data_IF_419741120156
#
_entry.id   IF_419741120156
#
_cell.length_a   1.000
_cell.length_b   1.000
_cell.length_c   1.000
_cell.angle_alpha   90.00
_cell.angle_beta   90.00
_cell.angle_gamma   90.00
#
_symmetry.space_group_name_H-M   'P 1'
#
loop_
_entity.id
_entity.type
_entity.pdbx_description
1 polymer ?
#
# COMPACT_ATOMS: atom_id res chain seq x y z
N UNK A 1 3.89 3.05 -43.81
CA UNK A 1 3.92 2.48 -42.33
C UNK A 1 3.04 2.06 -42.05
N UNK A 2 1.44 2.73 -42.21
CA UNK A 2 0.08 2.20 -41.55
C UNK A 2 0.00 0.70 -41.33
N UNK A 3 0.62 0.36 -43.13
CA UNK A 3 0.09 -1.24 -43.01
C UNK A 3 0.79 -2.41 -42.64
N UNK A 4 2.19 -2.17 -42.04
CA UNK A 4 2.73 -3.24 -41.22
C UNK A 4 2.21 -3.33 -40.26
N UNK A 5 2.21 -2.30 -39.62
CA UNK A 5 1.39 -2.48 -37.87
C UNK A 5 -0.16 -3.35 -38.07
N UNK A 6 -0.86 -3.53 -38.93
CA UNK A 6 -1.99 -4.15 -39.26
C UNK A 6 -2.06 -5.45 -39.36
N UNK A 7 -0.86 -5.95 -39.88
CA UNK A 7 -0.21 -7.22 -40.08
C UNK A 7 0.10 -8.14 -38.59
N UNK A 8 1.25 -7.26 -38.25
CA UNK A 8 1.53 -7.53 -36.65
C UNK A 8 0.30 -7.74 -35.79
N UNK A 9 -0.60 -7.25 -35.83
CA UNK A 9 -1.77 -7.23 -35.00
C UNK A 9 -2.55 -8.29 -35.42
N UNK A 10 -2.61 -8.91 -36.42
CA UNK A 10 -3.80 -9.80 -37.13
C UNK A 10 -2.86 -11.25 -36.76
N UNK A 11 -1.49 -11.30 -36.74
CA UNK A 11 -0.78 -12.53 -36.74
C UNK A 11 -0.85 -12.84 -35.01
N UNK A 12 -1.26 -11.86 -34.18
CA UNK A 12 -1.25 -12.25 -32.60
C UNK A 12 -3.14 -12.88 -32.32
N UNK A 13 -3.67 -12.88 -33.22
CA UNK A 13 -5.26 -13.26 -32.96
C UNK A 13 -5.26 -14.98 -33.25
N UNK A 14 -4.65 -15.88 -33.65
CA UNK A 14 -4.29 -16.59 -34.36
C UNK A 14 -3.25 -18.02 -33.72
N UNK A 15 -2.69 -17.24 -32.21
CA UNK A 15 -1.76 -18.05 -31.76
C UNK A 15 -3.09 -18.16 -30.61
N UNK A 16 -3.50 -19.72 -30.78
CA UNK A 16 -4.12 -19.97 -29.63
C UNK A 16 -3.42 -19.84 -28.11
N UNK A 17 -4.05 -19.07 -27.02
CA UNK A 17 -4.18 -18.85 -25.86
C UNK A 17 -3.70 -20.56 -25.15
N UNK A 18 -2.40 -20.89 -25.51
CA UNK A 18 -2.00 -22.34 -24.93
C UNK A 18 -2.02 -22.32 -23.59
N UNK A 19 -3.06 -22.86 -22.82
CA UNK A 19 -3.02 -22.29 -20.82
C UNK A 19 -1.53 -22.92 -20.39
N UNK A 20 -0.85 -22.99 -19.88
CA UNK A 20 0.30 -23.46 -18.88
C UNK A 20 -0.51 -24.37 -18.27
N UNK A 21 0.07 -25.63 -18.42
CA UNK A 21 -0.01 -26.71 -17.96
C UNK A 21 0.02 -26.95 -16.60
N UNK A 22 -0.96 -27.36 -15.60
CA UNK A 22 -0.99 -27.52 -14.17
C UNK A 22 0.33 -28.44 -13.70
N UNK A 23 1.06 -27.86 -13.02
CA UNK A 23 1.89 -28.44 -12.55
C UNK A 23 1.48 -29.38 -11.66
N UNK A 24 1.80 -30.83 -11.59
CA UNK A 24 0.64 -31.89 -10.61
C UNK A 24 1.19 -31.15 -9.11
N UNK A 25 0.39 -30.97 -8.16
CA UNK A 25 0.50 -30.81 -6.48
C UNK A 25 1.27 -31.82 -5.74
N UNK A 26 1.34 -32.86 -6.60
CA UNK A 26 1.78 -34.62 -6.24
C UNK A 26 3.94 -33.56 -6.17
N UNK A 27 4.07 -33.14 -7.49
CA UNK A 27 5.72 -32.93 -7.99
C UNK A 27 6.29 -32.23 -6.38
N UNK A 28 7.18 -33.16 -5.33
CA UNK A 28 7.68 -32.20 -4.09
C UNK A 28 8.16 -30.32 -4.41
N UNK A 29 7.70 -29.96 -3.85
CA UNK A 29 8.02 -28.56 -4.10
C UNK A 29 9.88 -28.88 -3.47
N UNK A 30 11.10 -27.80 -4.40
CA UNK A 30 11.99 -28.04 -4.29
C UNK A 30 12.82 -29.04 -4.90
N UNK A 31 12.02 -30.25 -5.31
CA UNK A 31 12.32 -30.94 -6.11
C UNK A 31 13.10 -30.90 -7.63
N UNK A 32 12.46 -29.85 -8.22
CA UNK A 32 12.84 -28.92 -9.78
C UNK A 32 14.01 -27.65 -9.44
N UNK A 33 14.81 -28.00 -10.18
CA UNK A 33 15.74 -26.71 -10.27
C UNK A 33 16.07 -25.83 -10.81
N UNK A 34 14.27 -25.13 -11.07
CA UNK A 34 13.90 -24.12 -11.90
C UNK A 34 13.24 -23.32 -10.50
N UNK A 35 12.79 -24.27 -9.17
CA UNK A 35 12.22 -24.12 -8.34
C UNK A 35 12.89 -23.41 -7.44
N UNK A 36 14.30 -23.95 -7.37
CA UNK A 36 15.55 -24.01 -6.01
C UNK A 36 16.09 -22.20 -6.41
N UNK A 37 16.22 -22.53 -7.76
CA UNK A 37 16.37 -21.03 -8.60
C UNK A 37 15.75 -19.44 -8.45
N UNK A 38 14.31 -19.81 -8.60
CA UNK A 38 13.26 -18.94 -7.95
C UNK A 38 13.67 -18.68 -6.50
N UNK A 39 13.76 -19.59 -5.98
CA UNK A 39 13.97 -19.64 -4.08
C UNK A 39 15.16 -18.22 -3.46
N UNK A 40 16.25 -19.02 -4.56
CA UNK A 40 17.65 -18.43 -4.31
C UNK A 40 17.39 -16.89 -4.67
N UNK A 41 16.70 -16.91 -5.80
CA UNK A 41 16.91 -15.06 -6.11
C UNK A 41 15.54 -14.82 -5.23
N UNK A 42 14.60 -15.02 -5.11
CA UNK A 42 13.42 -14.63 -4.17
C UNK A 42 14.50 -14.22 -2.71
N UNK A 43 15.56 -14.79 -1.93
CA UNK A 43 16.10 -14.59 -0.94
C UNK A 43 17.21 -13.16 -0.90
N UNK A 44 17.43 -13.35 -2.12
CA UNK A 44 18.90 -11.94 -2.38
C UNK A 44 17.85 -10.62 -2.71
N UNK A 45 16.79 -11.03 -3.43
CA UNK A 45 15.81 -10.14 -3.34
C UNK A 45 15.26 -9.20 -1.87
N UNK A 46 14.81 -10.06 -1.31
CA UNK A 46 14.71 -10.26 -0.02
C UNK A 46 15.38 -9.39 0.69
N UNK A 47 16.78 -9.94 0.90
CA UNK A 47 18.12 -9.39 1.67
C UNK A 47 18.08 -7.54 0.94
N UNK A 48 17.90 -7.21 -0.26
CA UNK A 48 17.63 -6.15 -0.66
C UNK A 48 16.57 -5.51 0.42
N UNK A 49 15.66 -5.93 -0.06
CA UNK A 49 14.13 -5.05 0.06
C UNK A 49 14.48 -4.80 1.88
N UNK A 50 14.91 -5.76 2.86
CA UNK A 50 15.13 -5.52 4.60
C UNK A 50 16.47 -4.86 4.43
N UNK A 51 17.01 -4.70 4.24
CA UNK A 51 18.77 -3.45 3.74
C UNK A 51 18.36 -2.44 3.41
N UNK A 52 17.05 -1.93 2.98
CA UNK A 52 16.90 -0.92 2.12
C UNK A 52 16.03 0.62 3.36
N UNK A 53 15.52 -0.36 4.17
CA UNK A 53 15.44 1.09 5.37
C UNK A 53 14.01 1.16 5.30
N UNK A 54 13.11 0.46 4.00
CA UNK A 54 12.37 0.70 3.62
C UNK A 54 11.05 -0.18 5.27
N UNK A 55 11.64 -1.69 5.16
CA UNK A 55 10.96 -1.80 6.45
C UNK A 55 9.91 -1.51 7.36
N UNK A 56 9.00 -1.46 7.71
CA UNK A 56 8.34 -1.06 8.89
C UNK A 56 8.34 -1.89 10.22
N UNK A 57 9.48 -1.01 11.04
CA UNK A 57 9.72 -1.74 12.37
C UNK A 57 8.70 -1.66 13.68
N UNK A 58 8.11 -2.81 13.67
CA UNK A 58 7.02 -3.39 14.54
C UNK A 58 7.22 -4.42 15.40
N UNK A 59 7.26 -5.02 16.25
CA UNK A 59 7.24 -6.32 16.28
C UNK A 59 5.65 -7.28 16.34
N UNK A 60 5.00 -5.83 17.33
CA UNK A 60 3.93 -6.49 17.81
C UNK A 60 2.98 -6.66 16.35
N UNK A 61 2.77 -5.66 15.10
CA UNK A 61 2.39 -5.86 14.34
C UNK A 61 2.21 -6.95 13.82
N UNK A 62 3.93 -7.31 13.55
CA UNK A 62 4.79 -7.99 12.46
C UNK A 62 4.17 -9.81 13.24
N UNK A 63 3.97 -9.84 14.26
CA UNK A 63 3.20 -10.93 15.17
C UNK A 63 1.66 -11.14 14.93
N UNK A 64 1.14 -9.71 14.86
CA UNK A 64 -0.64 -10.09 14.47
C UNK A 64 -0.33 -10.63 13.09
N UNK A 65 -0.23 -9.98 12.09
CA UNK A 65 0.12 -10.17 10.85
C UNK A 65 0.06 -11.38 10.70
N UNK A 66 1.52 -12.28 11.32
CA UNK A 66 1.78 -13.62 11.03
C UNK A 66 0.72 -14.10 11.71
N UNK A 67 -0.07 -13.79 12.86
CA UNK A 67 -1.03 -14.96 13.23
C UNK A 67 -2.34 -15.04 12.36
N UNK A 68 -2.44 -13.98 11.76
CA UNK A 68 -3.51 -13.57 10.48
C UNK A 68 -3.26 -15.29 9.29
N UNK A 69 -1.30 -14.88 9.24
CA UNK A 69 -1.33 -15.72 8.21
C UNK A 69 -1.22 -17.28 8.44
N UNK A 70 -0.95 -17.25 9.81
CA UNK A 70 -1.03 -19.05 10.52
C UNK A 70 -2.07 -19.40 10.39
N UNK A 71 -3.35 -18.77 10.99
CA UNK A 71 -4.45 -19.15 11.01
C UNK A 71 -5.24 -18.88 9.39
N UNK A 72 -4.92 -18.50 8.47
CA UNK A 72 -4.83 -19.24 6.34
C UNK A 72 -3.77 -20.49 6.31
N UNK A 73 -2.36 -20.55 6.81
CA UNK A 73 -1.67 -21.55 6.34
C UNK A 73 -2.38 -22.83 6.63
N UNK A 74 -3.01 -22.70 7.82
CA UNK A 74 -3.59 -23.99 8.34
C UNK A 74 -4.78 -24.55 7.74
N UNK A 75 -5.44 -23.86 6.46
CA UNK A 75 -6.29 -24.28 5.91
C UNK A 75 -5.36 -24.61 4.53
N UNK A 76 -3.54 -24.68 4.05
CA UNK A 76 -3.46 -24.54 2.92
C UNK A 76 -3.32 -26.33 2.78
N UNK A 77 -3.24 -26.74 1.57
CA UNK A 77 -2.47 -28.16 1.65
C UNK A 77 -1.24 -28.22 0.95
N UNK A 78 -0.20 -27.21 1.49
CA UNK A 78 1.17 -27.23 1.55
C UNK A 78 1.80 -26.10 2.48
N UNK A 79 1.89 -27.30 3.46
CA UNK A 79 2.70 -27.35 4.87
C UNK A 79 4.23 -26.93 4.72
N UNK A 80 4.81 -27.44 3.52
CA UNK A 80 6.11 -27.06 3.35
C UNK A 80 6.89 -25.71 2.81
N UNK A 81 5.94 -24.84 2.73
CA UNK A 81 5.50 -23.44 2.38
C UNK A 81 5.22 -22.64 4.06
N UNK A 82 6.62 -21.98 4.60
CA UNK A 82 6.43 -21.25 5.89
C UNK A 82 6.33 -19.82 5.13
N UNK A 83 4.94 -19.49 5.60
CA UNK A 83 4.16 -17.75 5.08
C UNK A 83 4.89 -17.33 6.48
N UNK A 84 5.64 -15.87 6.24
CA UNK A 84 5.98 -15.03 6.97
C UNK A 84 6.05 -13.31 5.46
N UNK A 85 4.72 -12.68 7.08
CA UNK A 85 4.69 -11.34 6.63
C UNK A 85 5.24 -10.23 6.53
N UNK A 86 5.40 -8.87 6.04
CA UNK A 86 6.62 -8.09 6.19
C UNK A 86 5.59 -7.02 6.01
N UNK A 87 6.23 -5.83 6.30
CA UNK A 87 5.70 -4.50 6.19
C UNK A 87 5.96 -3.59 5.41
N UNK A 88 6.35 -3.02 4.29
CA UNK A 88 6.89 -1.85 3.64
C UNK A 88 6.64 -0.37 3.88
N UNK A 89 6.68 0.22 4.23
CA UNK A 89 6.76 1.51 4.44
C UNK A 89 6.53 2.91 3.41
N UNK A 90 5.10 2.07 2.41
CA UNK A 90 4.84 2.45 1.21
C UNK A 90 3.19 3.04 1.00
N UNK A 91 2.66 4.35 1.05
CA UNK A 91 1.64 4.59 0.68
C UNK A 91 0.65 4.22 -0.29
N UNK A 92 1.55 3.53 -1.34
CA UNK A 92 0.68 2.87 -2.35
C UNK A 92 -0.38 1.73 -1.78
N UNK A 93 -1.02 1.38 -2.78
CA UNK A 93 -2.04 0.20 -2.44
C UNK A 93 -1.45 -1.13 -3.03
N UNK A 94 -0.65 -1.78 -1.92
CA UNK A 94 0.21 -3.36 -3.01
C UNK A 94 0.45 -4.18 -1.99
N UNK A 95 0.50 -5.31 -2.32
CA UNK A 95 0.70 -6.68 -1.54
C UNK A 95 1.72 -7.54 -3.03
N UNK A 96 2.47 -7.77 -2.38
CA UNK A 96 3.12 -9.43 -3.32
C UNK A 96 4.18 -10.16 -2.41
N UNK A 97 3.80 -11.24 -2.72
CA UNK A 97 4.50 -13.04 -2.42
C UNK A 97 5.73 -13.21 -3.53
N UNK A 98 6.57 -13.58 -2.62
CA UNK A 98 7.96 -14.24 -2.92
C UNK A 98 7.40 -15.82 -3.19
N UNK A 99 8.14 -16.67 -4.33
CA UNK A 99 7.63 -17.77 -3.87
C UNK A 99 7.85 -18.69 -2.90
N UNK A 100 8.66 -18.38 -1.96
CA UNK A 100 9.09 -18.83 -1.08
C UNK A 100 8.05 -18.58 0.10
N UNK A 101 7.06 -18.01 0.03
CA UNK A 101 6.07 -17.59 1.30
C UNK A 101 6.56 -16.23 1.83
N UNK A 102 7.57 -15.97 1.53
CA UNK A 102 7.51 -14.33 2.37
C UNK A 102 6.16 -13.40 1.58
N UNK A 103 5.71 -12.41 2.44
CA UNK A 103 4.48 -11.74 1.90
C UNK A 103 4.70 -10.29 1.87
N UNK A 104 5.08 -9.17 1.30
CA UNK A 104 5.44 -7.86 1.64
C UNK A 104 3.80 -7.05 1.77
N UNK A 105 3.37 -6.51 2.68
CA UNK A 105 2.28 -5.77 2.59
C UNK A 105 2.76 -3.92 2.70
N UNK A 106 2.18 -3.55 1.90
CA UNK A 106 2.58 -1.92 2.03
C UNK A 106 1.35 -1.41 2.82
N UNK A 107 2.04 -0.31 3.66
CA UNK A 107 1.15 0.48 4.83
C UNK A 107 0.38 1.25 4.39
N UNK A 108 0.23 1.58 2.67
CA UNK A 108 -0.93 1.78 2.53
C UNK A 108 -2.09 1.23 2.23
N UNK A 109 -2.18 -0.19 1.56
CA UNK A 109 -3.69 -0.85 1.53
C UNK A 109 -3.52 -0.92 3.14
N UNK A 110 -3.00 -1.50 4.15
CA UNK A 110 -3.03 -1.34 5.40
C UNK A 110 -4.05 -0.71 6.19
N UNK A 111 -3.78 0.81 5.45
CA UNK A 111 -3.88 1.49 6.22
C UNK A 111 -5.74 2.04 5.82
N UNK A 112 -5.96 1.48 4.66
CA UNK A 112 -7.27 0.94 4.14
C UNK A 112 -8.59 0.24 4.30
N UNK A 113 -7.70 -0.52 4.80
CA UNK A 113 -8.64 -1.92 5.20
C UNK A 113 -9.11 -1.38 6.67
N UNK A 114 -10.77 -2.17 6.65
CA UNK A 114 -11.40 -1.67 7.66
C UNK A 114 -11.40 -2.80 9.14
N UNK A 115 -11.26 -3.95 8.80
CA UNK A 115 -11.05 -5.32 9.78
C UNK A 115 -9.74 -6.20 9.02
N UNK A 116 -10.07 -7.34 9.73
CA UNK A 116 -9.00 -8.24 9.34
C UNK A 116 -9.44 -9.36 7.88
N UNK A 117 -10.95 -9.48 8.45
CA UNK A 117 -11.40 -10.51 6.74
C UNK A 117 -10.61 -9.21 5.86
N UNK A 118 -10.61 -8.27 5.47
CA UNK A 118 -9.81 -7.48 4.39
C UNK A 118 -8.22 -7.67 3.87
N UNK A 119 -7.70 -7.70 5.31
CA UNK A 119 -6.19 -8.63 5.25
C UNK A 119 -6.04 -9.58 5.01
N UNK A 120 -7.15 -10.35 5.58
CA UNK A 120 -7.20 -12.20 5.39
C UNK A 120 -7.77 -12.61 3.41
N UNK A 121 -8.50 -11.30 3.65
CA UNK A 121 -8.65 -11.69 1.50
C UNK A 121 -6.88 -11.85 0.76
N UNK A 122 -6.19 -10.51 1.39
CA UNK A 122 -5.33 -9.78 0.77
C UNK A 122 -4.05 -11.18 0.76
N UNK A 123 -4.00 -11.56 2.17
CA UNK A 123 -3.19 -12.74 2.53
C UNK A 123 -3.07 -14.20 1.65
N UNK A 124 -4.67 -14.25 1.69
CA UNK A 124 -5.23 -15.57 1.40
C UNK A 124 -4.41 -15.54 -0.30
N UNK A 125 -5.08 -14.40 -0.99
CA UNK A 125 -4.92 -14.19 -2.10
C UNK A 125 -3.21 -14.25 -2.51
N UNK A 126 -2.24 -13.57 -1.66
CA UNK A 126 -0.87 -14.11 -2.18
C UNK A 126 -0.44 -15.36 -1.87
N UNK A 127 -1.03 -16.23 -0.82
CA UNK A 127 -0.62 -17.39 -0.57
C UNK A 127 -0.94 -18.21 -1.23
N UNK A 128 -2.39 -17.97 -2.40
CA UNK A 128 -2.44 -19.36 -3.30
C UNK A 128 -1.53 -18.46 -4.71
N UNK A 129 -0.57 -17.46 -4.73
CA UNK A 129 0.06 -17.65 -5.99
C UNK A 129 1.85 -18.35 -5.63
N UNK A 130 1.74 -18.45 -4.58
CA UNK A 130 2.85 -19.19 -3.87
C UNK A 130 2.21 -20.59 -3.93
N UNK A 131 1.02 -21.30 -3.34
CA UNK A 131 0.69 -22.59 -3.07
C UNK A 131 0.47 -23.15 -4.63
N UNK A 132 -0.14 -22.37 -5.34
CA UNK A 132 -0.25 -22.88 -7.26
C UNK A 132 1.23 -22.67 -7.72
N UNK A 133 2.02 -22.09 -7.55
CA UNK A 133 3.32 -22.31 -7.81
C UNK A 133 3.38 -20.99 -9.06
N UNK A 134 2.31 -20.14 -8.94
CA UNK A 134 2.53 -19.36 -9.98
C UNK A 134 3.22 -18.81 -10.94
N UNK A 135 4.35 -18.08 -9.97
CA UNK A 135 6.00 -17.62 -10.20
C UNK A 135 6.44 -18.81 -11.28
N UNK A 136 6.54 -20.07 -10.70
CA UNK A 136 7.09 -21.34 -11.55
C UNK A 136 6.40 -21.51 -13.09
N UNK A 137 5.06 -21.49 -12.65
CA UNK A 137 4.47 -21.46 -14.15
C UNK A 137 4.59 -20.60 -15.37
N UNK A 138 4.88 -19.09 -14.48
CA UNK A 138 5.43 -17.60 -15.84
C UNK A 138 6.52 -18.33 -15.80
N UNK A 139 7.68 -18.51 -14.84
CA UNK A 139 8.73 -18.93 -15.81
C UNK A 139 9.14 -20.26 -16.99
N UNK A 140 8.51 -21.34 -16.39
CA UNK A 140 8.39 -22.27 -17.50
C UNK A 140 7.48 -21.50 -18.40
N UNK A 141 6.37 -21.31 -18.76
CA UNK A 141 5.69 -20.70 -20.06
C UNK A 141 6.76 -19.72 -20.74
N UNK A 142 7.51 -18.94 -20.37
CA UNK A 142 8.86 -18.22 -20.96
C UNK A 142 9.62 -18.72 -21.35
N UNK A 143 10.84 -20.59 -20.87
CA UNK A 143 11.04 -20.86 -21.38
C UNK A 143 10.65 -21.75 -22.74
N UNK A 144 9.33 -21.55 -22.88
CA UNK A 144 9.13 -22.64 -23.87
C UNK A 144 9.20 -21.22 -25.08
N UNK A 145 8.93 -20.28 -25.40
CA UNK A 145 8.57 -19.32 -26.06
C UNK A 145 9.50 -18.26 -26.04
N UNK A 146 11.13 -18.30 -26.33
CA UNK A 146 12.47 -17.57 -26.24
C UNK A 146 11.89 -16.31 -27.56
N UNK A 147 11.60 -16.50 -28.24
CA UNK A 147 11.26 -15.44 -29.51
C UNK A 147 10.44 -14.76 -28.90
N UNK A 148 9.19 -14.81 -28.44
CA UNK A 148 8.24 -13.47 -28.04
C UNK A 148 8.90 -13.36 -26.60
N UNK A 149 9.90 -13.23 -25.85
CA UNK A 149 10.66 -12.65 -24.85
C UNK A 149 11.89 -11.73 -25.56
N UNK A 150 12.42 -12.14 -26.46
CA UNK A 150 13.50 -10.90 -26.73
C UNK A 150 12.38 -10.01 -27.48
N UNK A 151 11.17 -9.85 -27.75
CA UNK A 151 10.46 -9.55 -28.42
C UNK A 151 9.68 -8.19 -27.67
N UNK A 152 9.60 -8.93 -26.02
CA UNK A 152 8.80 -8.53 -24.94
C UNK A 152 9.79 -7.58 -24.32
N UNK A 153 11.21 -7.86 -24.07
CA UNK A 153 12.25 -7.58 -23.75
C UNK A 153 12.80 -6.48 -24.43
N UNK A 154 12.58 -6.09 -25.85
CA UNK A 154 13.04 -5.30 -26.72
C UNK A 154 11.55 -4.35 -26.38
N UNK A 155 10.54 -4.26 -26.39
CA UNK A 155 9.71 -3.89 -26.23
C UNK A 155 9.51 -2.94 -24.83
N UNK A 156 10.04 -3.52 -23.97
CA UNK A 156 9.87 -3.25 -21.77
C UNK A 156 11.43 -2.38 -21.95
N UNK A 157 12.33 -2.73 -22.42
CA UNK A 157 13.64 -1.64 -22.96
C UNK A 157 13.45 -0.66 -23.34
N UNK A 158 12.61 -0.42 -24.27
CA UNK A 158 11.99 1.32 -24.50
C UNK A 158 11.08 1.93 -24.00
N UNK A 159 10.08 1.36 -23.58
CA UNK A 159 9.53 2.04 -21.95
C UNK A 159 10.50 2.54 -21.05
N UNK A 160 10.44 3.79 -21.05
CA UNK A 160 10.89 4.64 -20.09
C UNK A 160 10.07 4.89 -19.04
N UNK A 161 8.79 4.60 -19.16
CA UNK A 161 7.54 4.16 -17.93
C UNK A 161 8.13 3.20 -17.11
N UNK A 162 8.97 1.83 -17.55
CA UNK A 162 9.60 0.97 -16.30
C UNK A 162 10.40 1.33 -15.92
N UNK A 163 11.08 2.05 -16.54
CA UNK A 163 12.51 2.44 -15.93
C UNK A 163 12.17 3.67 -14.72
N UNK A 164 11.24 4.63 -14.74
CA UNK A 164 10.40 5.85 -13.97
C UNK A 164 9.91 4.88 -13.26
N UNK A 165 9.10 3.80 -12.99
CA UNK A 165 8.21 2.88 -12.18
C UNK A 165 9.75 1.90 -11.32
N UNK A 166 10.37 1.11 -12.14
CA UNK A 166 11.69 0.82 -11.45
C UNK A 166 12.40 1.54 -10.61
N UNK A 167 12.69 2.78 -10.65
CA UNK A 167 12.96 3.77 -9.84
C UNK A 167 12.51 4.52 -8.75
N UNK A 168 11.10 4.74 -9.20
CA UNK A 168 10.14 5.52 -8.25
C UNK A 168 9.88 4.29 -7.38
N UNK A 169 9.29 3.03 -7.56
CA UNK A 169 9.30 1.41 -6.56
C UNK A 169 10.68 1.68 -5.49
N UNK A 170 12.14 2.05 -6.47
CA UNK A 170 13.17 1.41 -5.18
C UNK A 170 13.61 0.68 -5.10
N UNK A 171 12.40 -1.01 -5.90
CA UNK A 171 12.89 -2.21 -6.03
C UNK A 171 13.53 -2.91 -7.43
N UNK A 172 14.65 -3.49 -7.47
CA UNK A 172 14.89 -3.68 -8.45
C UNK A 172 13.32 -5.49 -8.96
N UNK A 173 13.26 -4.96 -9.95
CA UNK A 173 12.50 -5.79 -9.87
C UNK A 173 12.49 -7.84 -9.76
N UNK A 174 11.65 -7.84 -8.72
CA UNK A 174 11.45 -9.57 -8.95
C UNK A 174 10.64 -9.78 -9.88
N UNK A 175 11.14 -11.04 -10.87
CA UNK A 175 10.32 -11.43 -11.94
C UNK A 175 8.84 -11.64 -11.77
N UNK A 176 8.04 -11.61 -10.71
CA UNK A 176 6.95 -11.80 -10.50
C UNK A 176 6.33 -10.28 -10.73
N UNK A 177 6.99 -9.25 -9.88
CA UNK A 177 6.39 -7.94 -10.23
C UNK A 177 6.60 -6.93 -11.82
N UNK A 178 7.56 -8.24 -12.32
CA UNK A 178 7.63 -7.60 -13.34
C UNK A 178 7.20 -7.79 -14.52
N UNK A 179 6.85 -9.09 -14.75
CA UNK A 179 5.31 -9.91 -15.79
C UNK A 179 3.89 -9.89 -15.89
N UNK A 180 3.74 -9.09 -14.22
CA UNK A 180 2.21 -9.47 -13.81
C UNK A 180 2.11 -10.78 -14.16
N UNK A 181 0.77 -10.95 -12.99
CA UNK A 181 0.26 -12.49 -13.07
C UNK A 181 -0.99 -12.49 -14.44
N UNK A 182 -1.33 -13.54 -15.24
CA UNK A 182 -2.12 -13.73 -16.13
C UNK A 182 -3.48 -13.46 -15.67
N UNK A 183 -4.11 -13.50 -16.52
CA UNK A 183 -6.10 -13.32 -16.03
C UNK A 183 -6.04 -14.63 -15.35
N UNK A 184 -6.01 -15.47 -16.14
CA UNK A 184 -6.18 -17.13 -15.30
C UNK A 184 -5.75 -17.01 -13.85
N UNK A 185 -4.27 -16.79 -13.72
CA UNK A 185 -3.70 -16.34 -12.46
C UNK A 185 -4.48 -15.82 -10.98
N UNK A 186 -5.03 -14.72 -11.57
CA UNK A 186 -5.89 -14.15 -11.13
C UNK A 186 -6.92 -13.96 -10.49
N UNK A 187 -7.45 -14.91 -11.45
CA UNK A 187 -8.65 -15.75 -11.32
C UNK A 187 -8.85 -17.04 -10.11
N UNK A 188 -7.91 -17.42 -10.51
CA UNK A 188 -7.03 -18.87 -10.12
C UNK A 188 -7.52 -18.67 -8.15
N UNK A 189 -5.62 -17.24 -8.23
CA UNK A 189 -5.88 -16.52 -6.86
C UNK A 189 -7.43 -16.31 -5.95
N UNK A 190 -8.09 -15.22 -6.88
CA UNK A 190 -8.95 -14.56 -6.06
C UNK A 190 -9.85 -16.28 -5.59
N UNK A 191 -10.41 -16.57 -6.48
CA UNK A 191 -11.46 -17.93 -6.43
C UNK A 191 -10.86 -18.86 -4.77
N UNK A 192 -9.95 -19.12 -4.96
CA UNK A 192 -9.09 -20.61 -4.55
C UNK A 192 -8.98 -19.67 -2.77
N UNK A 193 -8.48 -18.09 -3.01
CA UNK A 193 -8.13 -17.19 -1.67
C UNK A 193 -9.52 -17.32 -1.05
N UNK A 194 -10.58 -17.05 -1.39
CA UNK A 194 -12.05 -16.89 -1.00
C UNK A 194 -12.21 -18.13 -0.33
N UNK A 195 -12.02 -19.73 -1.01
CA UNK A 195 -12.25 -20.67 -0.42
C UNK A 195 -11.35 -21.19 0.78
N UNK A 196 -10.14 -20.57 0.55
CA UNK A 196 -8.70 -20.09 1.42
C UNK A 196 -9.76 -19.28 3.16
N UNK A 197 -9.83 -18.10 2.87
CA UNK A 197 -10.54 -17.18 3.47
C UNK A 197 -12.11 -18.13 4.50
N UNK A 198 -13.30 -18.87 3.75
CA UNK A 198 -13.97 -19.16 4.09
C UNK A 198 -13.72 -20.68 5.24
N UNK A 199 -12.59 -21.47 4.64
CA UNK A 199 -12.29 -22.55 5.48
C UNK A 199 -11.51 -22.01 7.00
N UNK A 200 -10.91 -20.81 7.09
CA UNK A 200 -10.30 -19.89 8.00
C UNK A 200 -11.20 -19.15 8.79
N UNK A 201 -12.50 -19.22 8.44
CA UNK A 201 -13.86 -18.36 9.06
C UNK A 201 -14.01 -17.21 9.28
N UNK A 202 -13.09 -16.47 7.85
CA UNK A 202 -13.39 -15.46 7.50
C UNK A 202 -14.68 -14.83 6.84
N UNK A 203 -15.48 -13.89 6.82
CA UNK A 203 -16.12 -12.96 5.97
C UNK A 203 -15.56 -12.69 4.79
N UNK A 204 -15.83 -13.57 3.67
CA UNK A 204 -15.55 -13.46 2.27
C UNK A 204 -16.80 -11.70 1.59
N UNK A 205 -17.49 -11.29 1.94
CA UNK A 205 -18.07 -10.42 1.48
C UNK A 205 -16.76 -9.11 1.79
N UNK A 206 -15.77 -9.24 2.56
CA UNK A 206 -15.25 -8.35 2.61
C UNK A 206 -14.60 -7.96 1.87
N UNK A 207 -13.66 -8.78 1.16
CA UNK A 207 -13.17 -8.84 -0.14
C UNK A 207 -13.60 -7.93 -1.15
N UNK A 208 -15.11 -7.66 -0.98
CA UNK A 208 -15.26 -6.84 -2.18
C UNK A 208 -15.25 -5.33 -1.94
N UNK A 209 -15.62 -5.67 -0.18
CA UNK A 209 -15.57 -3.76 -0.13
C UNK A 209 -13.91 -3.19 -0.13
N UNK A 210 -13.10 -4.03 0.10
CA UNK A 210 -11.45 -4.01 -0.38
C UNK A 210 -11.25 -3.71 -1.51
N UNK A 211 -12.03 -4.43 -2.90
CA UNK A 211 -11.70 -3.71 -3.90
C UNK A 211 -12.87 -2.25 -3.92
N UNK A 212 -13.59 -1.82 -3.28
CA UNK A 212 -14.66 -0.80 -2.84
C UNK A 212 -13.39 0.37 -2.49
N UNK A 213 -12.55 0.32 -1.45
CA UNK A 213 -11.60 1.16 -1.63
C UNK A 213 -10.33 1.23 -2.20
N UNK A 214 -9.99 0.12 -3.14
CA UNK A 214 -9.34 0.45 -4.24
C UNK A 214 -9.66 1.61 -5.40
N UNK A 215 -10.50 1.63 -5.70
CA UNK A 215 -11.56 1.84 -6.40
C UNK A 215 -11.38 3.52 -6.55
N UNK A 216 -11.60 3.43 -4.88
CA UNK A 216 -12.01 5.03 -4.42
C UNK A 216 -10.82 6.10 -4.04
N UNK A 217 -9.54 5.09 -4.26
CA UNK A 217 -8.20 5.76 -4.18
C UNK A 217 -7.92 5.97 -5.70
N UNK A 218 -7.94 5.02 -6.68
CA UNK A 218 -7.40 5.36 -8.15
C UNK A 218 -8.47 6.85 -8.38
N UNK A 219 -9.45 6.84 -8.49
CA UNK A 219 -10.42 7.60 -8.60
C UNK A 219 -10.30 8.97 -8.14
N UNK A 220 -9.79 9.16 -6.62
CA UNK A 220 -9.77 10.73 -5.75
C UNK A 220 -8.61 10.88 -5.89
N UNK A 221 -7.44 9.97 -5.88
CA UNK A 221 -5.73 10.16 -6.35
C UNK A 221 -5.35 10.75 -8.05
N UNK A 222 -6.35 10.23 -9.10
CA UNK A 222 -6.61 10.29 -10.59
C UNK A 222 -5.19 9.58 -10.78
N UNK A 223 -4.65 8.11 -10.43
CA UNK A 223 -3.79 7.48 -10.86
C UNK A 223 -4.72 6.57 -11.53
N UNK A 224 -3.49 5.91 -12.77
CA UNK A 224 -3.70 5.26 -13.75
C UNK A 224 -3.87 3.51 -13.34
N UNK A 225 -4.92 2.92 -13.66
CA UNK A 225 -5.41 1.63 -12.70
C UNK A 225 -3.91 0.76 -12.98
N UNK A 226 -3.19 0.59 -14.09
CA UNK A 226 -1.89 0.02 -14.06
C UNK A 226 -1.16 0.22 -13.52
N UNK A 227 -0.76 1.26 -13.36
CA UNK A 227 0.14 2.19 -12.29
C UNK A 227 -0.07 1.43 -10.76
N UNK A 228 -1.61 0.93 -10.47
CA UNK A 228 -1.60 1.07 -9.63
C UNK A 228 -1.68 -0.74 -8.77
N UNK A 229 -1.98 -1.55 -9.68
CA UNK A 229 -2.32 -2.78 -9.91
C UNK A 229 -1.18 -3.39 -10.96
N UNK A 230 0.14 -2.80 -10.99
CA UNK A 230 0.84 -3.08 -11.93
C UNK A 230 1.38 -5.47 -11.76
N UNK A 231 1.31 -5.64 -10.57
CA UNK A 231 1.50 -6.95 -10.20
C UNK A 231 0.09 -8.09 -10.47
N UNK A 232 -1.17 -7.41 -10.09
CA UNK A 232 -2.59 -7.77 -10.10
C UNK A 232 -3.36 -7.18 -10.91
N UNK A 233 -3.13 -6.91 -12.24
CA UNK A 233 -4.40 -6.17 -13.27
C UNK A 233 -5.73 -6.96 -13.23
N UNK A 234 -6.47 -6.07 -13.64
CA UNK A 234 -8.03 -6.43 -13.90
C UNK A 234 -8.81 -6.72 -12.61
N UNK A 235 -8.64 -5.10 -11.99
CA UNK A 235 -9.97 -5.59 -11.10
C UNK A 235 -11.50 -5.05 -11.21
N UNK A 236 -11.86 -5.05 -12.30
CA UNK A 236 -13.13 -5.17 -13.12
C UNK A 236 -13.59 -6.33 -12.77
N UNK A 237 -12.69 -7.41 -13.29
CA UNK A 237 -12.88 -8.82 -13.97
C UNK A 237 -13.11 -9.75 -12.10
N UNK A 238 -11.88 -9.04 -11.33
CA UNK A 238 -11.75 -9.81 -10.08
C UNK A 238 -12.83 -9.42 -8.97
N UNK A 239 -13.33 -7.96 -9.61
CA UNK A 239 -14.62 -7.45 -8.69
C UNK A 239 -15.71 -8.57 -8.81
N UNK A 240 -15.95 -8.98 -10.60
CA UNK A 240 -17.27 -9.79 -11.20
C UNK A 240 -16.95 -11.24 -10.63
N UNK A 241 -15.63 -11.92 -10.43
CA UNK A 241 -15.56 -13.52 -10.29
C UNK A 241 -16.12 -13.38 -8.85
N UNK A 242 -15.07 -12.36 -7.57
CA UNK A 242 -15.79 -12.15 -6.58
C UNK A 242 -17.49 -12.54 -6.21
N UNK A 243 -17.98 -11.64 -6.97
CA UNK A 243 -19.48 -11.29 -6.72
C UNK A 243 -20.09 -12.52 -7.90
N UNK A 244 -19.75 -13.38 -8.16
CA UNK A 244 -20.39 -14.42 -8.91
C UNK A 244 -19.68 -15.65 -8.09
N UNK A 245 -18.71 -15.87 -7.10
CA UNK A 245 -18.75 -16.83 -6.25
C UNK A 245 -19.34 -16.46 -5.10
N UNK A 246 -19.40 -15.34 -4.71
CA UNK A 246 -20.24 -14.83 -3.22
C UNK A 246 -21.88 -15.40 -3.70
N UNK A 247 -22.48 -14.92 -5.31
CA UNK A 247 -23.91 -15.53 -5.48
C UNK A 247 -23.93 -16.55 -5.82
N UNK A 248 -23.06 -17.80 -6.45
CA UNK A 248 -23.14 -18.82 -6.36
C UNK A 248 -23.70 -20.11 -4.75
N UNK A 249 -22.90 -18.82 -4.08
CA UNK A 249 -23.16 -19.42 -2.37
C UNK A 249 -24.35 -19.18 -1.71
N UNK A 250 -25.28 -19.98 -2.04
CA UNK A 250 -26.49 -20.00 -1.38
C UNK A 250 -26.62 -19.60 -0.23
N UNK A 251 -26.67 -19.04 0.77
CA UNK A 251 -26.54 -18.75 2.42
C UNK A 251 -25.62 -19.09 2.86
N UNK A 252 -24.91 -17.99 3.06
CA UNK A 252 -23.36 -17.85 3.93
C UNK A 252 -24.50 -17.48 5.12
N UNK A 253 -25.30 -18.92 5.61
CA UNK A 253 -25.90 -18.74 7.27
C UNK A 253 -24.93 -17.93 8.18
N UNK A 254 -23.34 -18.12 8.08
CA UNK A 254 -22.24 -17.95 8.74
C UNK A 254 -21.46 -16.73 7.77
N UNK A 255 -21.60 -15.96 8.51
CA UNK A 255 -21.27 -14.75 7.79
C UNK A 255 -19.28 -14.69 7.84
N UNK A 256 -19.30 -15.59 8.65
CA UNK A 256 -17.97 -15.49 9.31
C UNK A 256 -17.27 -14.30 9.86
N UNK A 257 -15.84 -14.53 10.46
CA UNK A 257 -15.11 -13.38 11.17
C UNK A 257 -14.71 -12.09 10.66
N UNK A 258 -14.73 -10.90 11.32
CA UNK A 258 -14.37 -9.31 10.72
C UNK A 258 -13.21 -9.32 11.10
N UNK A 259 -13.32 -9.64 12.90
CA UNK A 259 -12.39 -9.01 13.70
C UNK A 259 -11.83 -7.28 14.03
N UNK A 260 -12.76 -6.58 13.51
CA UNK A 260 -12.99 -4.85 13.65
C UNK A 260 -12.02 -4.50 14.88
N UNK A 261 -12.15 -4.56 15.71
CA UNK A 261 -11.69 -4.29 16.85
C UNK A 261 -10.40 -4.42 17.01
N UNK A 262 -10.13 -5.47 17.20
CA UNK A 262 -8.46 -6.11 16.99
C UNK A 262 -7.50 -5.61 15.82
N UNK A 263 -8.29 -5.66 14.95
CA UNK A 263 -7.51 -5.33 13.81
C UNK A 263 -6.96 -3.56 13.94
N UNK A 264 -8.00 -3.14 14.20
CA UNK A 264 -8.37 -1.27 14.23
C UNK A 264 -7.09 -1.42 15.49
N UNK A 265 -6.94 -1.95 16.28
CA UNK A 265 -5.48 -1.82 17.14
C UNK A 265 -4.79 -1.79 16.92
N UNK A 266 -4.20 -3.21 15.91
CA UNK A 266 -2.79 -3.38 15.60
C UNK A 266 -2.08 -2.48 14.86
N UNK A 267 -3.51 -2.06 14.19
CA UNK A 267 -3.15 -0.60 13.31
C UNK A 267 -3.27 0.50 13.39
N UNK A 268 -3.24 1.24 14.65
CA UNK A 268 -3.33 2.33 14.83
C UNK A 268 -1.78 2.92 14.64
N UNK A 269 -0.84 2.66 14.73
CA UNK A 269 0.85 3.45 14.87
C UNK A 269 1.00 3.34 13.25
N UNK A 270 0.42 1.90 11.84
CA UNK A 270 0.57 2.50 10.43
C UNK A 270 -0.39 3.11 10.16
N UNK A 271 -1.61 3.63 10.07
CA UNK A 271 -2.73 4.25 10.06
C UNK A 271 -2.13 5.31 9.75
N UNK A 272 -1.66 6.01 11.36
CA UNK A 272 -1.40 7.24 11.77
C UNK A 272 -0.10 7.74 11.00
N UNK A 273 1.22 6.66 10.56
CA UNK A 273 2.16 7.18 9.84
C UNK A 273 1.97 7.25 8.34
N UNK A 274 0.75 6.10 7.52
CA UNK A 274 0.69 5.92 6.94
C UNK A 274 0.25 7.35 5.96
N UNK A 275 -0.79 8.19 6.80
CA UNK A 275 -1.18 9.40 7.09
C UNK A 275 0.12 10.50 6.71
N UNK A 276 0.86 10.19 7.17
CA UNK A 276 2.27 10.71 7.04
C UNK A 276 3.26 10.82 6.04
N UNK A 277 3.17 10.42 5.45
CA UNK A 277 3.76 9.31 3.96
C UNK A 277 2.54 9.48 2.87
N UNK A 278 1.47 10.05 2.91
CA UNK A 278 0.58 10.32 1.95
C UNK A 278 0.82 12.07 1.74
N UNK A 279 0.92 12.74 2.98
CA UNK A 279 0.93 14.39 3.42
C UNK A 279 2.25 14.22 2.46
N UNK A 280 3.76 13.70 2.91
CA UNK A 280 4.89 13.92 2.34
C UNK A 280 4.99 13.53 0.79
N UNK A 281 4.17 12.99 0.11
CA UNK A 281 3.88 12.77 -1.27
C UNK A 281 2.48 13.19 -2.06
N UNK A 282 2.20 14.58 -1.40
CA UNK A 282 1.09 15.62 -1.71
C UNK A 282 -0.39 15.36 -1.82
N UNK A 283 -0.37 13.33 -1.75
CA UNK A 283 -1.47 12.52 -1.39
C UNK A 283 -2.41 13.15 -0.35
N UNK A 284 -2.97 14.62 -0.86
CA UNK A 284 -3.79 14.89 0.34
C UNK A 284 -4.82 14.28 0.40
N UNK A 285 -5.78 13.87 -0.37
CA UNK A 285 -6.98 13.38 -0.36
C UNK A 285 -6.49 11.88 0.46
N UNK A 286 -6.15 10.86 0.00
CA UNK A 286 -5.88 9.98 0.66
C UNK A 286 -5.47 10.17 1.88
N UNK A 287 -4.29 11.26 2.12
CA UNK A 287 -4.15 11.51 3.97
C UNK A 287 -5.63 12.17 5.15
N UNK A 288 -6.24 12.89 4.15
CA UNK A 288 -7.58 13.19 4.87
C UNK A 288 -8.81 12.22 5.28
N UNK A 289 -8.32 11.48 4.33
CA UNK A 289 -9.22 9.80 4.74
C UNK A 289 -8.55 9.20 5.90
N UNK A 290 -7.41 8.73 5.54
CA UNK A 290 -6.85 7.87 6.44
C UNK A 290 -7.12 8.80 8.21
N UNK A 291 -6.63 10.33 8.26
CA UNK A 291 -7.09 10.71 9.18
C UNK A 291 -8.01 10.95 9.54
N UNK A 292 -9.40 11.09 9.04
CA UNK A 292 -10.48 10.91 9.56
C UNK A 292 -10.93 9.47 10.08
N UNK A 293 -10.26 8.38 9.48
CA UNK A 293 -10.63 6.95 10.35
C UNK A 293 -9.44 7.01 11.58
N UNK A 294 -8.51 7.38 11.47
CA UNK A 294 -7.64 7.52 12.76
C UNK A 294 -8.08 8.49 14.09
N UNK A 295 -8.72 9.42 13.48
CA UNK A 295 -8.80 10.38 14.58
C UNK A 295 -10.64 9.69 15.29
N UNK A 296 -11.50 8.86 14.40
CA UNK A 296 -12.76 8.04 15.04
C UNK A 296 -12.48 6.96 16.13
N UNK A 297 -10.81 6.37 15.95
CA UNK A 297 -10.13 5.31 16.61
C UNK A 297 -9.89 6.33 17.88
N UNK A 298 -8.91 7.07 17.90
CA UNK A 298 -8.14 8.17 18.71
C UNK A 298 -8.39 9.78 18.48
N UNK A 299 -9.86 9.65 19.37
CA UNK A 299 -10.29 11.27 18.88
C UNK A 299 -9.79 12.62 20.17
N UNK A 300 -8.47 11.87 20.92
CA UNK A 300 -8.10 12.68 21.93
C UNK A 300 -6.70 12.91 21.31
N UNK A 301 -6.18 11.88 19.93
CA UNK A 301 -4.68 12.25 19.71
C UNK A 301 -4.35 13.70 18.86
N UNK A 302 -3.63 14.26 19.51
CA UNK A 302 -3.30 15.63 18.99
C UNK A 302 -2.42 15.77 17.72
N UNK A 303 -1.46 14.91 17.69
CA UNK A 303 -0.70 14.27 16.78
C UNK A 303 -1.81 14.40 15.33
N UNK A 304 -2.79 13.56 15.41
CA UNK A 304 -3.65 13.12 14.18
C UNK A 304 -4.86 14.68 14.21
N UNK A 305 -4.95 16.06 14.74
CA UNK A 305 -5.08 16.82 14.46
C UNK A 305 -4.21 17.62 14.36
N UNK A 306 -3.02 17.41 14.63
CA UNK A 306 -2.07 18.32 13.70
C UNK A 306 -1.53 18.50 12.17
N UNK A 307 -1.93 16.81 12.36
CA UNK A 307 -1.35 16.51 10.84
C UNK A 307 -2.57 16.71 9.70
N UNK A 308 -3.68 16.67 10.29
CA UNK A 308 -4.92 17.09 9.56
C UNK A 308 -5.10 18.63 9.09
N UNK A 309 -4.63 19.11 10.35
CA UNK A 309 -4.02 20.62 9.89
C UNK A 309 -3.05 21.46 9.06
N UNK A 310 -1.68 20.18 8.90
CA UNK A 310 -1.13 20.54 7.85
C UNK A 310 -1.48 20.34 6.56
N UNK A 311 -1.71 19.05 6.46
CA UNK A 311 -2.42 18.28 5.27
C UNK A 311 -3.45 19.62 4.70
N UNK A 312 -4.50 20.21 5.16
CA UNK A 312 -4.85 21.31 4.74
C UNK A 312 -4.34 22.31 4.37
N UNK A 313 -3.35 22.69 5.32
CA UNK A 313 -2.38 23.73 4.99
C UNK A 313 -1.70 23.96 3.83
N UNK A 314 -1.04 22.83 3.63
CA UNK A 314 -0.20 22.11 2.48
C UNK A 314 -0.84 22.34 1.30
N UNK A 315 -2.34 21.59 0.65
CA UNK A 315 -3.34 21.29 0.13
C UNK A 315 -3.80 22.59 -0.57
N UNK A 316 -3.99 23.88 0.38
CA UNK A 316 -3.86 25.20 0.04
C UNK A 316 -5.80 25.73 -0.89
N UNK A 317 -6.32 24.50 -0.80
CA UNK A 317 -7.12 24.96 -1.52
C UNK A 317 -8.22 26.05 -0.45
N UNK A 318 -9.48 26.88 -1.12
CA UNK A 318 -10.24 27.46 -0.31
C UNK A 318 -10.89 27.59 0.76
N UNK A 319 -10.64 27.99 2.01
CA UNK A 319 -11.18 28.08 3.25
C UNK A 319 -10.16 26.98 4.32
N UNK A 320 -9.10 26.12 2.79
CA UNK A 320 -8.26 25.32 3.89
C UNK A 320 -7.40 26.36 5.01
N UNK A 321 -6.92 27.13 4.69
CA UNK A 321 -5.88 28.08 6.49
C UNK A 321 -7.57 28.17 7.18
N UNK A 322 -8.25 28.67 7.19
CA UNK A 322 -9.02 28.70 8.21
C UNK A 322 -9.41 27.11 9.06
N UNK A 323 -9.56 26.51 8.30
CA UNK A 323 -9.75 25.19 8.73
C UNK A 323 -8.74 24.57 9.37
N UNK A 324 -7.62 24.99 8.97
CA UNK A 324 -6.22 24.24 9.06
C UNK A 324 -5.68 25.21 10.61
N UNK A 325 -6.14 26.23 10.96
CA UNK A 325 -5.51 27.41 12.04
C UNK A 325 -7.11 26.86 12.95
N UNK A 326 -8.39 26.40 13.23
CA UNK A 326 -9.05 25.35 14.11
C UNK A 326 -8.31 24.10 14.40
N UNK A 327 -7.90 23.13 13.15
CA UNK A 327 -6.82 21.90 13.81
C UNK A 327 -5.86 21.98 14.72
N UNK A 328 -5.05 23.11 13.94
CA UNK A 328 -4.27 23.24 15.17
C UNK A 328 -4.41 23.56 16.46
N UNK A 329 -4.97 24.45 16.89
CA UNK A 329 -5.56 24.91 17.59
C UNK A 329 -6.37 23.71 18.86
N UNK A 330 -6.78 22.99 18.23
CA UNK A 330 -7.55 21.61 18.76
C UNK A 330 -6.01 20.97 18.90
N UNK A 331 -5.06 20.92 18.04
CA UNK A 331 -3.70 19.89 18.87
C UNK A 331 -3.15 20.31 20.12
N UNK A 332 -3.13 21.89 19.59
CA UNK A 332 -2.66 22.69 20.84
C UNK A 332 -3.42 22.28 22.27
N UNK A 333 -4.84 21.96 22.21
CA UNK A 333 -5.66 22.09 23.49
C UNK A 333 -5.64 20.69 24.07
N UNK A 334 -5.49 19.84 22.98
CA UNK A 334 -5.02 18.25 23.37
C UNK A 334 -3.56 18.34 24.42
N UNK A 335 -2.73 18.81 23.08
CA UNK A 335 -1.31 19.02 24.21
C UNK A 335 -0.66 20.31 23.38
N UNK A 336 -0.99 21.24 25.10
CA UNK A 336 0.23 22.38 24.77
C UNK A 336 1.66 22.02 24.85
N UNK A 337 2.07 21.48 24.86
CA UNK A 337 3.57 20.95 24.47
C UNK A 337 3.70 20.66 23.29
N UNK A 338 3.18 20.76 22.26
CA UNK A 338 3.35 19.82 20.79
C UNK A 338 3.92 21.35 19.95
N UNK A 339 5.58 21.13 19.89
CA UNK A 339 6.42 22.17 19.22
C UNK A 339 5.46 22.18 17.84
N UNK A 340 5.29 21.31 16.93
CA UNK A 340 4.79 21.17 15.74
C UNK A 340 3.50 22.48 15.19
N UNK A 341 2.56 22.16 16.22
CA UNK A 341 1.40 22.63 15.94
C UNK A 341 1.71 24.78 16.24
N UNK A 342 2.81 25.16 17.07
CA UNK A 342 2.95 26.38 17.69
C UNK A 342 3.98 26.82 16.39
N UNK A 343 4.38 26.27 15.78
CA UNK A 343 4.95 26.30 14.58
C UNK A 343 4.10 26.71 13.20
N UNK A 344 3.40 26.11 13.21
CA UNK A 344 2.39 26.22 12.36
C UNK A 344 1.67 27.23 11.91
N UNK A 345 0.92 27.36 13.32
CA UNK A 345 0.35 28.48 13.32
C UNK A 345 0.83 29.80 13.24
N UNK A 346 2.22 30.15 14.01
CA UNK A 346 3.20 31.18 13.68
C UNK A 346 3.52 31.18 12.12
N UNK A 347 3.70 30.68 11.10
CA UNK A 347 3.71 30.47 10.09
C UNK A 347 2.45 31.20 9.80
N UNK A 348 1.02 30.67 9.71
CA UNK A 348 0.07 31.37 9.49
C UNK A 348 0.24 32.74 9.46
N UNK A 349 0.08 32.94 11.03
CA UNK A 349 -0.19 34.35 11.44
C UNK A 349 0.83 35.20 10.48
N UNK A 350 2.01 34.81 10.41
CA UNK A 350 3.12 35.24 10.35
C UNK A 350 2.97 36.02 8.11
N UNK A 351 2.22 34.80 7.65
CA UNK A 351 1.65 34.86 5.86
C UNK A 351 0.27 36.13 6.03
N UNK A 352 -0.49 35.73 7.25
CA UNK A 352 -1.52 36.67 7.55
C UNK A 352 -0.80 38.01 7.35
N UNK A 353 0.31 38.77 7.93
CA UNK A 353 0.41 39.87 8.71
C UNK A 353 0.44 39.88 9.84
N UNK A 354 -0.11 39.60 10.88
CA UNK A 354 -0.16 38.90 12.20
C UNK A 354 0.77 38.84 13.25
N UNK A 355 1.85 39.91 12.81
CA UNK A 355 3.50 39.62 13.26
C UNK A 355 3.71 39.16 14.96
N UNK A 356 2.43 40.06 15.81
CA UNK A 356 2.53 39.86 17.54
C UNK A 356 2.16 38.40 17.25
N UNK A 357 0.99 37.89 16.85
CA UNK A 357 0.74 36.52 17.27
C UNK A 357 1.46 34.97 16.73
N UNK A 358 2.12 35.82 15.53
CA UNK A 358 3.51 35.13 14.95
C UNK A 358 4.51 34.64 15.96
N UNK A 359 5.26 35.99 16.68
CA UNK A 359 6.27 35.99 17.64
C UNK A 359 5.77 35.37 18.97
N UNK A 360 4.65 35.25 19.20
CA UNK A 360 4.10 34.63 20.24
C UNK A 360 4.38 33.19 20.11
N UNK A 361 3.74 32.61 19.16
CA UNK A 361 3.92 31.03 18.52
C UNK A 361 5.35 30.47 18.41
N UNK A 362 5.72 31.46 17.76
CA UNK A 362 7.32 31.17 17.58
C UNK A 362 7.90 31.03 18.71
N UNK A 363 7.94 31.93 19.73
CA UNK A 363 9.02 32.20 20.70
C UNK A 363 8.14 30.89 21.85
N UNK A 364 6.76 30.01 22.07
CA UNK A 364 6.62 29.24 22.31
C UNK A 364 7.43 27.50 21.54
N UNK A 365 7.34 27.72 20.44
CA UNK A 365 7.70 26.57 19.62
C UNK A 365 9.12 26.44 20.33
N UNK A 366 9.79 27.35 20.10
CA UNK A 366 11.25 27.44 20.44
C UNK A 366 11.65 27.16 21.99
N UNK A 367 10.86 27.61 22.83
CA UNK A 367 10.46 27.29 24.52
C UNK A 367 10.62 26.03 24.40
N UNK A 368 9.75 25.01 23.58
CA UNK A 368 9.30 23.55 24.01
C UNK A 368 10.26 22.66 23.06
N UNK A 369 10.91 23.30 21.86
CA UNK A 369 12.15 22.05 21.53
C UNK A 369 13.13 23.90 21.20
N UNK A 370 13.86 24.02 22.44
CA UNK A 370 15.35 24.28 22.37
C UNK A 370 16.49 24.01 21.00
N UNK A 371 16.38 22.68 20.88
CA UNK A 371 17.41 22.14 20.00
C UNK A 371 16.89 21.63 18.69
N UNK A 372 15.62 22.45 18.38
CA UNK A 372 15.12 21.62 17.25
C UNK A 372 16.16 22.27 15.97
N UNK A 373 16.03 21.48 14.85
CA UNK A 373 17.06 21.56 13.71
C UNK A 373 16.68 22.74 12.85
N UNK A 374 15.81 23.37 12.82
CA UNK A 374 15.11 24.44 12.44
C UNK A 374 14.95 25.25 13.08
N UNK A 375 15.91 25.72 14.29
CA UNK A 375 15.62 26.68 14.78
C UNK A 375 16.73 28.05 14.57
N UNK A 376 17.08 27.62 13.71
CA UNK A 376 17.73 29.08 13.15
C UNK A 376 17.23 29.85 12.07
N UNK A 377 15.95 29.11 11.39
CA UNK A 377 14.73 29.19 10.22
C UNK A 377 13.80 30.10 11.11
N UNK A 378 13.68 29.66 12.25
CA UNK A 378 12.73 30.26 13.30
C UNK A 378 13.31 31.43 14.23
N UNK A 379 14.07 31.61 14.33
CA UNK A 379 14.95 32.88 14.75
C UNK A 379 14.87 33.92 13.46
N UNK A 380 15.46 33.43 12.43
CA UNK A 380 15.00 34.41 11.33
C UNK A 380 13.67 35.14 11.43
N UNK A 381 12.78 34.22 11.50
CA UNK A 381 11.05 35.02 11.34
C UNK A 381 10.97 35.76 12.33
N UNK A 382 11.47 35.43 13.91
CA UNK A 382 11.64 36.40 15.05
C UNK A 382 11.89 37.45 14.94
N UNK A 383 12.83 37.61 13.91
CA UNK A 383 13.50 39.01 13.90
C UNK A 383 12.80 39.49 13.07
N UNK A 384 12.23 38.92 11.63
CA UNK A 384 11.44 39.63 11.02
C UNK A 384 9.87 40.00 11.22
N UNK A 385 9.24 39.19 12.53
CA UNK A 385 8.46 40.37 13.24
C UNK A 385 8.97 41.74 14.12
N UNK A 386 9.86 41.70 14.57
CA UNK A 386 10.18 42.44 15.80
C UNK A 386 10.90 43.52 14.84
N UNK A 387 10.91 43.43 14.03
CA UNK A 387 12.14 45.11 12.96
C UNK A 387 11.11 46.06 12.10
N UNK A 388 9.81 45.66 11.75
CA UNK A 388 7.85 46.52 11.67
C UNK A 388 7.68 47.10 12.40
N UNK A 389 7.98 47.28 14.21
CA UNK A 389 7.81 47.80 15.35
C UNK A 389 7.79 49.07 15.35
N UNK A 390 8.99 49.60 14.48
CA UNK A 390 9.55 51.31 14.47
C UNK A 390 9.28 51.86 13.85
N UNK A 391 8.12 51.86 12.49
CA UNK A 391 8.29 52.47 11.26
C UNK A 391 6.08 52.69 11.38
N UNK A 392 6.18 53.64 12.24
CA UNK A 392 4.91 53.65 12.45
C UNK A 392 4.73 55.38 13.20
#
# INVERSE_FOLDING_TARGET
>A
MKYIVFILVACCWASGCATPKPIPVSEEIMANEDEQMLWRRAREEQERINSSGLIYQDAELENYLNTVARKLQANTNSPEISFQIKVVKDPHLNAFAFPNGVIYVYTGILARMDNEAQLAAVLAHEMIHCTQRHSLRVLRSIQDRPAFIAAVQQTIAKAALIQELAQFIGLPGSMAAIAGYTREFETEADLAGLDLMEKANYDCREALKLFGHMRQEIKSEGIDEFVFFGTHPNVQQRVENVTRWLGNKHQVENAGTKNTDTFLVNLQPVILNNARLDLRLGRFSAALRTLEKYMRMRPSDADAYYLFGEVLRQRGQPNDTIKAKKFFKTAISLDPSLPAAHKALGLIHYKEGEKRLAQKFFKTCLLLSPDASDKAYLKGYLEKCSHNGEKS
#
